data_IF_472330619909
#
_entry.id   IF_472330619909
#
_cell.length_a   1.000
_cell.length_b   1.000
_cell.length_c   1.000
_cell.angle_alpha   90.00
_cell.angle_beta   90.00
_cell.angle_gamma   90.00
#
_symmetry.space_group_name_H-M   'P 1'
#
loop_
_entity.id
_entity.type
_entity.pdbx_description
1 polymer ?
#
# COMPACT_ATOMS: atom_id res chain seq x y z
N UNK A 1 13.84 20.37 6.51
CA UNK A 1 12.87 19.04 6.81
C UNK A 1 13.04 18.13 6.00
N UNK A 2 13.48 16.47 6.14
CA UNK A 2 13.78 15.65 5.52
C UNK A 2 13.53 14.17 6.06
N UNK A 3 12.19 13.88 6.34
CA UNK A 3 11.92 12.57 6.92
C UNK A 3 11.92 11.51 5.12
N UNK A 4 13.12 10.72 5.16
CA UNK A 4 13.22 10.28 3.56
C UNK A 4 11.46 9.53 3.62
N UNK A 5 11.01 9.35 2.02
CA UNK A 5 9.80 8.89 2.06
C UNK A 5 10.33 7.64 1.00
N UNK A 6 11.35 6.87 1.47
CA UNK A 6 11.38 5.57 1.47
C UNK A 6 10.56 4.58 1.78
N UNK A 7 9.48 4.05 1.13
CA UNK A 7 8.68 3.07 1.50
C UNK A 7 9.31 2.06 1.89
N UNK A 8 8.61 1.49 3.15
CA UNK A 8 9.11 0.21 3.51
C UNK A 8 8.85 -1.29 2.58
N UNK A 9 8.99 -1.32 1.44
CA UNK A 9 8.95 -2.33 0.53
C UNK A 9 8.96 -3.89 1.08
N UNK A 10 10.14 -4.18 1.88
CA UNK A 10 9.36 -5.27 3.15
C UNK A 10 7.92 -5.24 3.54
N UNK A 11 7.90 -4.19 4.66
CA UNK A 11 6.74 -3.98 5.28
C UNK A 11 5.18 -4.01 4.61
N UNK A 12 5.65 -3.69 3.02
CA UNK A 12 4.27 -3.49 2.14
C UNK A 12 4.01 -4.72 1.36
N UNK A 13 5.11 -5.65 0.82
CA UNK A 13 5.05 -6.96 0.67
C UNK A 13 4.09 -7.88 1.85
N UNK A 14 4.43 -7.84 3.05
CA UNK A 14 3.64 -8.69 4.32
C UNK A 14 2.58 -7.73 4.46
N UNK A 15 1.97 -6.77 4.09
CA UNK A 15 0.59 -6.48 4.67
C UNK A 15 -0.11 -6.91 3.13
N UNK A 16 0.64 -6.60 2.02
CA UNK A 16 -0.43 -6.84 1.01
C UNK A 16 -0.67 -8.24 1.01
N UNK A 17 0.55 -9.41 1.64
CA UNK A 17 -0.22 -10.84 1.38
C UNK A 17 -1.29 -11.28 2.50
N UNK A 18 -0.70 -10.74 3.79
CA UNK A 18 -2.43 -10.47 4.70
C UNK A 18 -3.33 -10.33 4.54
N UNK A 19 -3.83 -8.48 3.78
CA UNK A 19 -4.61 -8.33 2.98
C UNK A 19 -5.05 -8.89 1.64
N UNK A 20 -4.75 -9.95 0.84
CA UNK A 20 -4.80 -10.85 -0.13
C UNK A 20 -5.74 -12.01 0.35
N UNK A 21 -4.78 -12.66 1.48
CA UNK A 21 -5.38 -13.62 2.24
C UNK A 21 -5.95 -13.90 3.29
N UNK A 22 -7.06 -12.55 3.29
CA UNK A 22 -8.30 -11.97 4.12
C UNK A 22 -7.71 -11.93 5.69
N UNK A 23 -6.38 -12.27 6.05
CA UNK A 23 -6.27 -12.56 7.05
C UNK A 23 -5.29 -11.51 7.86
N UNK A 24 -5.80 -10.24 7.65
CA UNK A 24 -4.85 -9.09 8.09
C UNK A 24 -6.51 -8.28 9.00
N UNK A 25 -5.61 -8.23 10.22
CA UNK A 25 -6.16 -7.59 10.80
C UNK A 25 -6.69 -5.43 10.32
N UNK A 26 -7.98 -4.76 11.10
CA UNK A 26 -8.06 -3.80 10.48
C UNK A 26 -6.61 -2.85 10.65
N UNK A 27 -6.33 -2.42 11.91
CA UNK A 27 -4.98 -2.20 11.77
C UNK A 27 -3.95 -2.27 11.13
N UNK A 28 -3.92 -3.35 10.42
CA UNK A 28 -3.10 -4.18 9.05
C UNK A 28 -3.27 -3.35 7.80
N UNK A 29 -4.92 -3.10 7.55
CA UNK A 29 -5.14 -2.94 6.58
C UNK A 29 -5.36 -0.81 6.36
N UNK A 30 -5.17 -0.74 7.61
CA UNK A 30 -4.52 0.87 8.52
C UNK A 30 -3.52 1.13 7.51
N UNK A 31 -2.63 0.86 8.22
CA UNK A 31 -1.60 0.47 7.79
C UNK A 31 -0.86 -0.09 6.19
N UNK A 32 -1.42 -0.57 6.07
CA UNK A 32 -1.22 -0.84 4.43
C UNK A 32 -1.77 0.54 3.79
N UNK A 33 -2.61 0.85 3.86
CA UNK A 33 -3.38 2.58 3.13
C UNK A 33 -2.69 3.59 3.32
N UNK A 34 -2.29 3.65 4.68
CA UNK A 34 -0.90 4.60 5.23
C UNK A 34 0.30 4.42 4.77
N UNK A 35 0.57 3.33 4.10
CA UNK A 35 1.67 3.38 3.03
C UNK A 35 1.70 3.51 1.94
N UNK A 36 0.92 3.20 1.11
CA UNK A 36 0.32 3.56 0.00
C UNK A 36 0.55 5.23 -0.47
N UNK A 37 -0.38 5.43 0.66
CA UNK A 37 -0.52 7.04 0.49
C UNK A 37 0.43 7.77 0.74
N UNK A 38 1.06 7.71 1.93
CA UNK A 38 2.53 8.30 2.03
C UNK A 38 3.63 8.49 0.93
N UNK A 39 3.73 7.09 0.11
CA UNK A 39 4.66 6.84 -1.34
C UNK A 39 3.56 7.67 -2.10
N UNK A 40 2.73 8.20 -2.25
CA UNK A 40 1.64 8.76 -3.53
C UNK A 40 1.60 7.86 -4.31
N UNK A 41 1.36 6.75 -3.88
CA UNK A 41 0.24 5.90 -5.07
C UNK A 41 -0.85 5.97 -4.48
N UNK A 42 -1.51 5.93 -3.89
CA UNK A 42 -2.94 6.47 -3.83
C UNK A 42 -2.87 7.50 -3.62
N UNK A 43 -4.22 8.12 -4.20
CA UNK A 43 -4.96 9.90 -4.00
C UNK A 43 -5.58 9.71 -2.48
N UNK A 44 -4.77 11.18 -2.13
CA UNK A 44 -5.45 11.71 -0.79
C UNK A 44 -7.65 11.22 -0.81
N UNK A 45 -7.83 11.66 -1.92
CA UNK A 45 -9.73 11.22 -2.09
C UNK A 45 -9.72 9.48 -1.57
N UNK A 46 -9.18 8.70 -2.49
CA UNK A 46 -9.08 7.37 -1.73
C UNK A 46 -8.88 7.17 -0.42
N UNK A 47 -7.87 7.23 0.27
CA UNK A 47 -7.52 8.11 1.70
C UNK A 47 -8.29 8.07 2.77
N UNK A 48 -9.11 9.64 2.40
CA UNK A 48 -10.19 9.84 2.86
C UNK A 48 -11.50 9.52 2.85
N UNK A 49 -11.61 8.86 1.72
CA UNK A 49 -12.88 8.05 1.62
C UNK A 49 -13.07 6.45 2.51
N UNK A 50 -11.38 5.87 2.51
CA UNK A 50 -11.50 4.86 3.39
C UNK A 50 -11.34 4.86 4.46
N UNK A 51 -10.83 5.85 4.84
CA UNK A 51 -10.86 6.68 6.32
C UNK A 51 -12.38 6.91 7.04
N UNK A 52 -13.31 7.21 5.91
CA UNK A 52 -14.57 7.87 6.07
C UNK A 52 -15.19 6.57 5.55
N UNK A 53 -14.77 5.47 5.98
CA UNK A 53 -15.61 4.14 5.65
C UNK A 53 -16.37 4.12 4.81
N UNK A 54 -16.10 4.84 3.76
CA UNK A 54 -17.14 4.84 1.97
C UNK A 54 -16.12 3.88 1.24
N UNK A 55 -16.83 3.17 0.61
CA UNK A 55 -16.47 2.29 0.04
C UNK A 55 -15.07 1.25 0.01
N UNK A 56 -15.04 1.03 1.44
CA UNK A 56 -14.01 0.36 2.16
C UNK A 56 -13.47 -0.75 1.08
N UNK A 57 -14.38 -1.44 0.61
CA UNK A 57 -13.80 -2.69 -0.10
C UNK A 57 -13.18 -2.51 -1.55
N UNK A 58 -13.80 -1.78 -2.27
CA UNK A 58 -13.32 -1.63 -3.38
C UNK A 58 -12.09 -0.54 -3.37
N UNK A 59 -12.47 0.26 -2.78
CA UNK A 59 -10.68 1.12 -1.99
C UNK A 59 -9.73 -0.28 -1.97
N UNK A 60 -10.10 -0.83 -0.71
CA UNK A 60 -8.76 -2.10 -0.85
C UNK A 60 -8.51 -2.77 -1.71
N UNK A 61 -9.43 -3.30 -2.58
CA UNK A 61 -9.37 -3.62 -3.77
C UNK A 61 -7.92 -3.20 -4.67
N UNK A 62 -8.73 -1.88 -4.89
CA UNK A 62 -7.74 -0.93 -6.00
C UNK A 62 -6.35 -1.05 -5.30
N UNK A 63 -6.17 -0.35 -3.91
CA UNK A 63 -5.14 -0.60 -3.29
C UNK A 63 -4.08 -1.66 -3.53
N UNK A 64 -4.65 -2.83 -3.52
CA UNK A 64 -3.57 -4.29 -3.50
C UNK A 64 -3.48 -4.19 -4.72
N UNK A 65 -3.80 -3.97 -5.82
CA UNK A 65 -3.58 -3.86 -7.32
C UNK A 65 -2.37 -2.33 -7.17
N UNK A 66 -2.78 -1.59 -6.64
CA UNK A 66 -1.73 -0.69 -6.81
C UNK A 66 -0.47 -0.87 -5.77
N UNK A 67 -0.45 -1.38 -4.51
CA UNK A 67 0.69 -2.21 -4.14
C UNK A 67 1.18 -3.67 -5.06
N UNK A 68 0.98 -4.40 -5.60
CA UNK A 68 1.12 -5.25 -6.14
C UNK A 68 2.40 -4.51 -7.33
N UNK A 69 1.77 -3.43 -8.46
CA UNK A 69 2.31 -2.51 -8.59
C UNK A 69 3.69 -1.60 -8.84
N UNK A 70 3.70 -1.61 -7.32
CA UNK A 70 4.76 -0.76 -6.20
C UNK A 70 5.86 -1.81 -6.26
N UNK A 71 5.14 -2.71 -6.05
CA UNK A 71 6.20 -3.82 -5.97
C UNK A 71 6.85 -4.63 -6.85
N UNK A 72 6.20 -4.96 -7.62
CA UNK A 72 7.21 -5.35 -9.37
C UNK A 72 7.85 -4.11 -10.00
N UNK A 73 7.99 -3.20 -9.63
CA UNK A 73 8.80 -1.65 -9.68
C UNK A 73 9.69 -1.77 -9.51
N UNK A 74 9.73 -1.91 -7.82
CA UNK A 74 10.81 -2.32 -7.02
C UNK A 74 11.74 -3.76 -6.87
N UNK A 75 11.04 -4.77 -7.50
CA UNK A 75 11.88 -5.67 -7.47
C UNK A 75 12.74 -6.07 -9.20
N UNK A 76 11.62 -5.08 -10.03
CA UNK A 76 12.44 -4.79 -11.02
C UNK A 76 13.59 -4.05 -11.03
N UNK A 77 13.60 -2.73 -10.45
CA UNK A 77 15.04 -1.64 -10.37
C UNK A 77 16.49 -2.28 -9.41
N UNK A 78 15.63 -3.78 -8.85
CA UNK A 78 16.53 -4.41 -7.92
C UNK A 78 17.61 -5.66 -8.99
N UNK A 79 16.86 -5.79 -9.94
CA UNK A 79 17.15 -6.41 -10.58
C UNK A 79 18.41 -6.08 -12.08
N UNK A 80 17.19 -4.84 -12.49
CA UNK A 80 18.56 -3.62 -13.69
C UNK A 80 19.64 -2.73 -12.95
N UNK A 81 18.89 -2.82 -11.38
CA UNK A 81 20.50 -1.96 -10.58
C UNK A 81 21.89 -2.91 -10.32
N UNK A 82 21.83 -4.06 -11.03
CA UNK A 82 22.72 -5.18 -10.75
C UNK A 82 23.45 -5.60 -11.64
#
# INVERSE_FOLDING_TARGET
MGAGNSIDYNRLMALNQKVKNSSASNAERDELMSLLYRNNSITKKQYDDYIAGRNIDEILKTSLVIAGIVLLGYLLSKLVSK
#
